data_IF_941440012156
#
_entry.id   IF_941440012156
#
_cell.length_a   1.000
_cell.length_b   1.000
_cell.length_c   1.000
_cell.angle_alpha   90.00
_cell.angle_beta   90.00
_cell.angle_gamma   90.00
#
_symmetry.space_group_name_H-M   'P 1'
#
loop_
_entity.id
_entity.type
_entity.pdbx_description
1 polymer ?
#
# COMPACT_ATOMS: atom_id res chain seq x y z
N UNK A 1 -1.98 49.78 -44.93
CA UNK A 1 -1.12 49.12 -44.10
C UNK A 1 -1.35 48.84 -42.77
N UNK A 2 -1.21 50.08 -42.45
CA UNK A 2 -1.73 50.20 -40.43
C UNK A 2 -2.88 49.25 -39.66
N UNK A 3 -3.73 49.11 -40.50
CA UNK A 3 -4.97 47.60 -39.93
C UNK A 3 -5.06 46.81 -40.01
N UNK A 4 -4.10 45.91 -40.76
CA UNK A 4 -3.98 44.79 -41.40
C UNK A 4 -2.74 44.49 -40.26
N UNK A 5 -1.50 45.08 -39.82
CA UNK A 5 -0.56 45.30 -38.96
C UNK A 5 -1.20 44.77 -37.29
N UNK A 6 -2.23 45.60 -37.24
CA UNK A 6 -3.11 45.68 -35.59
C UNK A 6 -3.71 44.46 -35.59
N UNK A 7 -4.32 43.82 -37.07
CA UNK A 7 -5.17 42.47 -36.69
C UNK A 7 -4.21 41.48 -36.98
N UNK A 8 -3.03 41.65 -37.34
CA UNK A 8 -1.72 40.13 -37.03
C UNK A 8 -1.25 40.41 -35.99
N UNK A 9 -0.72 41.79 -35.33
CA UNK A 9 -0.13 41.67 -34.02
C UNK A 9 -0.92 41.35 -32.87
N UNK A 10 -2.32 41.62 -33.42
CA UNK A 10 -3.51 41.40 -32.18
C UNK A 10 -3.34 39.55 -32.04
N UNK A 11 -3.85 38.82 -33.09
CA UNK A 11 -3.62 37.50 -33.35
C UNK A 11 -2.33 36.39 -33.09
N UNK A 12 -0.93 36.98 -32.98
CA UNK A 12 -0.10 36.51 -32.77
C UNK A 12 0.33 36.45 -31.22
N UNK A 13 0.06 37.88 -30.95
CA UNK A 13 0.23 38.07 -29.35
C UNK A 13 -1.09 37.03 -28.18
N UNK A 14 -2.56 37.19 -28.90
CA UNK A 14 -3.15 36.25 -28.42
C UNK A 14 -2.96 34.53 -28.75
N UNK A 15 -2.29 34.54 -30.24
CA UNK A 15 -1.86 32.80 -30.12
C UNK A 15 -0.91 32.56 -29.25
N UNK A 16 0.17 33.40 -29.29
CA UNK A 16 1.15 33.42 -28.37
C UNK A 16 0.80 33.25 -26.93
N UNK A 17 0.12 33.89 -26.06
CA UNK A 17 -0.84 33.97 -25.09
C UNK A 17 -1.34 32.46 -24.69
N UNK A 18 -1.90 31.97 -25.83
CA UNK A 18 -2.79 30.58 -25.37
C UNK A 18 -2.34 29.44 -25.65
N UNK A 19 -0.85 29.90 -26.58
CA UNK A 19 0.18 28.59 -26.36
C UNK A 19 1.07 28.76 -25.12
N UNK A 20 1.28 29.77 -24.43
CA UNK A 20 2.12 29.79 -23.39
C UNK A 20 0.94 28.89 -22.00
N UNK A 21 -0.21 29.39 -21.87
CA UNK A 21 -1.61 28.76 -21.15
C UNK A 21 -1.28 27.37 -21.80
N UNK A 22 -1.37 26.86 -22.09
CA UNK A 22 -1.98 25.50 -23.04
C UNK A 22 -0.06 25.05 -22.36
N UNK A 23 0.98 25.23 -22.98
CA UNK A 23 2.40 25.00 -22.27
C UNK A 23 2.27 24.54 -20.87
N UNK A 24 2.11 25.82 -19.85
CA UNK A 24 1.95 25.92 -18.40
C UNK A 24 1.33 24.69 -18.29
N UNK A 25 -0.65 24.64 -18.64
CA UNK A 25 -1.19 23.71 -18.35
C UNK A 25 -0.72 22.14 -18.47
N UNK A 26 -0.20 21.80 -19.85
CA UNK A 26 0.38 20.71 -19.65
C UNK A 26 1.58 20.06 -19.38
N UNK A 27 2.25 21.05 -19.04
CA UNK A 27 3.43 20.73 -17.72
C UNK A 27 2.89 20.43 -16.27
N UNK A 28 2.20 21.26 -16.04
CA UNK A 28 1.60 21.24 -14.75
C UNK A 28 0.62 19.72 -14.50
N UNK A 29 -0.08 19.53 -15.78
CA UNK A 29 -0.70 18.13 -15.62
C UNK A 29 -0.02 17.09 -15.95
N UNK A 30 1.31 17.10 -16.55
CA UNK A 30 2.30 16.00 -16.73
C UNK A 30 2.74 15.82 -15.16
N UNK A 31 3.36 17.08 -14.80
CA UNK A 31 3.91 16.71 -13.44
C UNK A 31 3.17 16.11 -12.50
N UNK A 32 1.85 16.44 -12.20
CA UNK A 32 0.75 15.84 -11.23
C UNK A 32 0.22 14.57 -11.46
N UNK A 33 0.34 14.42 -12.62
CA UNK A 33 -0.16 13.17 -13.49
C UNK A 33 1.41 11.84 -12.87
N UNK A 34 2.54 12.41 -12.80
CA UNK A 34 3.90 11.48 -12.70
C UNK A 34 3.93 11.61 -11.10
N UNK A 35 3.26 12.40 -10.88
CA UNK A 35 3.37 12.28 -8.85
C UNK A 35 2.07 11.20 -8.32
N UNK A 36 1.14 11.44 -9.03
CA UNK A 36 0.27 10.36 -8.86
C UNK A 36 0.27 8.93 -9.25
N UNK A 37 1.21 8.56 -9.95
CA UNK A 37 1.13 7.16 -10.63
C UNK A 37 2.56 6.81 -9.96
N UNK A 38 3.48 7.55 -9.59
CA UNK A 38 4.37 7.16 -8.31
C UNK A 38 4.16 6.84 -7.25
N UNK A 39 3.01 7.82 -6.76
CA UNK A 39 2.37 7.07 -5.23
C UNK A 39 1.96 6.22 -5.26
N UNK A 40 1.53 5.77 -6.28
CA UNK A 40 0.10 4.72 -6.15
C UNK A 40 1.72 3.50 -6.48
N UNK A 41 2.26 3.87 -7.22
CA UNK A 41 3.28 2.75 -7.49
C UNK A 41 4.20 2.03 -6.19
N UNK A 42 4.51 3.21 -5.40
CA UNK A 42 5.20 3.10 -4.05
C UNK A 42 4.22 2.20 -3.09
N UNK A 43 2.69 3.00 -2.85
CA UNK A 43 1.53 2.16 -2.57
C UNK A 43 1.63 0.46 -2.64
N UNK A 44 1.39 0.53 -3.63
CA UNK A 44 1.72 -1.42 -4.08
C UNK A 44 2.66 -2.07 -3.58
N UNK A 45 3.97 -1.39 -3.64
CA UNK A 45 5.00 -2.23 -3.10
C UNK A 45 4.60 -2.13 -1.56
N UNK A 46 4.23 -1.32 -0.61
CA UNK A 46 3.86 -1.03 0.74
C UNK A 46 2.90 -1.92 1.25
N UNK A 47 1.78 -2.49 0.59
CA UNK A 47 0.56 -2.85 0.46
C UNK A 47 1.28 -4.49 0.47
N UNK A 48 1.82 -5.04 -0.17
CA UNK A 48 3.10 -6.70 -1.02
C UNK A 48 3.32 -6.69 0.39
N UNK A 49 3.98 -5.44 1.33
CA UNK A 49 5.08 -5.69 2.53
C UNK A 49 4.63 -6.09 3.57
N UNK A 50 3.01 -4.98 3.82
CA UNK A 50 2.28 -5.25 5.00
C UNK A 50 1.62 -6.43 4.84
N UNK A 51 0.91 -7.30 3.75
CA UNK A 51 0.16 -8.52 3.69
C UNK A 51 1.30 -9.63 4.24
N UNK A 52 2.98 -9.21 4.04
CA UNK A 52 3.37 -10.40 4.50
C UNK A 52 3.59 -10.70 6.13
N UNK A 53 3.75 -9.19 6.61
CA UNK A 53 3.67 -9.31 7.70
C UNK A 53 2.23 -9.68 8.85
N UNK A 54 1.04 -9.75 8.10
CA UNK A 54 -0.18 -10.26 8.41
C UNK A 54 -0.25 -11.75 8.70
N UNK A 55 0.22 -11.71 7.50
CA UNK A 55 0.10 -13.70 7.10
C UNK A 55 1.24 -14.87 8.48
N UNK A 56 2.19 -14.08 8.91
CA UNK A 56 2.87 -14.82 9.83
C UNK A 56 2.11 -15.25 10.88
N UNK A 57 0.87 -14.38 11.23
CA UNK A 57 -0.55 -14.88 12.24
C UNK A 57 -1.26 -16.58 11.46
N UNK A 58 -1.58 -17.00 10.19
CA UNK A 58 -2.23 -17.33 10.05
C UNK A 58 -0.82 -18.94 9.77
N UNK A 59 0.21 -18.54 9.05
CA UNK A 59 1.19 -19.55 9.16
C UNK A 59 1.49 -20.79 10.74
N UNK A 60 1.43 -19.41 12.05
CA UNK A 60 1.60 -20.24 13.12
C UNK A 60 0.49 -20.51 13.69
N UNK A 61 -0.68 -20.10 12.98
CA UNK A 61 -1.95 -20.94 13.42
C UNK A 61 -2.21 -22.00 12.88
N UNK A 62 -1.81 -22.46 11.18
CA UNK A 62 -1.74 -23.61 10.68
C UNK A 62 -0.68 -24.70 11.67
N UNK A 63 0.51 -23.97 12.11
CA UNK A 63 1.33 -24.60 12.28
C UNK A 63 0.69 -25.50 14.12
N UNK A 64 -0.05 -24.21 14.60
CA UNK A 64 -0.80 -25.08 16.44
C UNK A 64 -2.00 -25.78 15.81
N UNK A 65 -2.75 -26.12 15.02
CA UNK A 65 -3.77 -26.75 14.41
C UNK A 65 -3.21 -27.84 14.26
N UNK A 66 -2.32 -28.18 13.10
CA UNK A 66 -1.66 -28.94 12.73
C UNK A 66 -0.72 -29.97 14.08
N UNK A 67 -0.97 -29.25 14.96
CA UNK A 67 0.02 -30.06 15.74
C UNK A 67 -0.93 -30.77 16.82
N UNK A 68 -2.26 -29.68 17.37
CA UNK A 68 -3.39 -30.53 17.74
C UNK A 68 -4.18 -31.78 17.11
N UNK A 69 -4.30 -31.67 15.74
CA UNK A 69 -4.52 -32.86 14.70
C UNK A 69 -3.20 -33.89 15.24
N UNK A 70 -2.03 -34.16 15.60
CA UNK A 70 -1.16 -35.08 15.80
C UNK A 70 -1.58 -35.34 17.20
N UNK A 71 -2.67 -34.93 17.81
CA UNK A 71 -2.32 -35.47 19.39
C UNK A 71 -3.48 -36.55 19.31
N UNK A 72 -4.05 -37.53 18.84
CA UNK A 72 -4.79 -38.55 18.11
C UNK A 72 -3.78 -39.93 18.41
N UNK A 73 -2.87 -39.54 17.64
CA UNK A 73 -1.46 -40.77 17.38
C UNK A 73 -0.62 -40.24 18.12
N UNK A 74 -0.39 -39.62 19.41
CA UNK A 74 0.75 -39.64 20.37
C UNK A 74 0.80 -40.71 20.92
N UNK A 75 -0.21 -41.25 21.35
CA UNK A 75 -0.37 -43.14 22.01
C UNK A 75 0.79 -43.51 21.17
N UNK A 76 0.82 -43.51 19.60
CA UNK A 76 2.02 -44.90 19.14
C UNK A 76 1.06 -45.42 18.33
N UNK A 77 -0.48 -45.71 17.86
CA UNK A 77 -1.46 -46.00 16.93
C UNK A 77 -1.46 -45.91 15.64
N UNK A 78 -0.58 -44.62 15.38
CA UNK A 78 -0.38 -44.74 14.00
C UNK A 78 1.20 -43.65 14.14
N UNK A 79 2.19 -44.30 14.15
CA UNK A 79 3.30 -43.48 13.84
C UNK A 79 3.69 -42.62 13.23
N UNK A 80 3.61 -42.94 11.86
CA UNK A 80 3.47 -42.80 10.13
C UNK A 80 2.75 -40.72 10.55
N UNK A 81 1.12 -41.19 10.83
CA UNK A 81 0.29 -39.93 10.85
C UNK A 81 0.82 -38.41 11.50
N UNK A 82 1.45 -39.87 12.86
CA UNK A 82 2.10 -38.63 13.69
C UNK A 82 3.19 -38.18 13.64
N UNK A 83 3.90 -38.43 12.68
CA UNK A 83 5.45 -37.98 12.22
C UNK A 83 4.77 -37.03 10.81
N UNK A 84 3.92 -37.39 9.87
CA UNK A 84 3.60 -36.74 8.63
C UNK A 84 2.87 -34.83 9.73
N UNK A 85 1.80 -35.29 10.68
CA UNK A 85 1.30 -34.07 11.24
C UNK A 85 2.46 -33.20 11.12
N UNK A 86 3.77 -33.87 12.51
CA UNK A 86 4.60 -32.96 13.09
C UNK A 86 5.71 -32.35 12.09
N UNK A 87 6.22 -33.07 10.95
CA UNK A 87 6.70 -32.20 9.91
C UNK A 87 5.87 -31.29 9.14
N UNK A 88 4.68 -31.74 9.06
CA UNK A 88 3.80 -30.90 8.42
C UNK A 88 3.42 -28.88 8.97
N UNK A 89 3.26 -29.51 10.50
CA UNK A 89 3.05 -28.13 11.66
C UNK A 89 4.80 -27.67 11.25
N UNK A 90 5.77 -28.19 11.38
CA UNK A 90 6.94 -27.83 11.15
C UNK A 90 6.94 -26.68 9.62
N UNK A 91 6.96 -27.38 8.46
CA UNK A 91 6.47 -26.47 7.59
C UNK A 91 6.14 -25.07 7.76
N UNK A 92 5.10 -25.21 8.25
CA UNK A 92 4.00 -23.92 8.77
C UNK A 92 4.61 -23.30 9.87
N UNK A 93 5.17 -23.55 10.74
CA UNK A 93 6.09 -22.86 11.71
C UNK A 93 7.42 -21.70 10.86
N UNK A 94 8.08 -22.84 10.15
CA UNK A 94 9.24 -22.48 9.44
C UNK A 94 8.68 -20.98 8.35
N UNK A 95 7.92 -21.27 7.79
CA UNK A 95 7.06 -20.24 6.69
C UNK A 95 6.75 -19.38 7.69
N UNK A 96 6.19 -18.94 9.30
CA UNK A 96 5.41 -17.96 10.02
C UNK A 96 7.36 -17.24 10.22
N UNK A 97 7.97 -18.07 10.59
CA UNK A 97 9.67 -17.32 10.61
C UNK A 97 9.80 -16.70 9.21
N UNK A 98 10.02 -17.21 8.54
CA UNK A 98 10.38 -16.30 7.26
C UNK A 98 9.62 -15.29 6.98
N UNK A 99 8.57 -15.35 6.78
CA UNK A 99 7.48 -13.92 6.69
C UNK A 99 8.23 -12.87 7.59
N UNK A 100 8.41 -13.14 9.21
CA UNK A 100 8.89 -12.25 10.11
C UNK A 100 9.90 -11.79 9.83
N UNK A 101 10.72 -12.36 9.45
CA UNK A 101 12.04 -12.40 8.80
C UNK A 101 12.62 -11.06 7.67
N UNK A 102 11.46 -11.44 7.12
CA UNK A 102 11.14 -10.82 5.61
C UNK A 102 10.55 -9.20 6.23
N UNK A 103 9.60 -9.37 6.55
CA UNK A 103 9.47 -7.92 7.00
C UNK A 103 10.54 -7.48 8.28
N UNK A 104 11.25 -7.99 8.59
CA UNK A 104 12.06 -7.28 9.81
C UNK A 104 13.39 -6.75 8.43
N UNK A 105 13.37 -7.62 7.43
CA UNK A 105 14.42 -6.97 6.38
C UNK A 105 13.92 -5.97 5.66
N UNK A 106 12.70 -5.40 6.00
CA UNK A 106 11.77 -4.42 4.93
C UNK A 106 12.25 -3.03 5.54
N UNK A 107 12.30 -1.95 4.70
CA UNK A 107 12.07 -0.90 4.95
C UNK A 107 11.51 -0.26 6.11
N UNK A 108 11.42 0.22 7.25
CA UNK A 108 10.65 0.53 7.92
C UNK A 108 9.89 2.16 7.97
N UNK A 109 8.20 2.09 8.17
CA UNK A 109 7.86 3.44 7.78
C UNK A 109 8.40 4.73 9.08
N UNK A 110 8.32 6.32 8.83
CA UNK A 110 8.13 6.88 10.06
C UNK A 110 7.67 6.37 11.30
N UNK A 111 8.24 6.38 12.48
CA UNK A 111 7.23 6.00 13.32
C UNK A 111 7.17 4.59 13.60
N UNK A 112 7.33 3.78 12.99
CA UNK A 112 7.26 2.13 13.41
C UNK A 112 8.50 1.45 13.73
N UNK A 113 9.83 1.75 13.99
CA UNK A 113 11.07 1.46 14.21
C UNK A 113 10.68 0.92 15.70
N UNK A 114 10.11 1.43 16.53
CA UNK A 114 9.99 0.99 17.97
C UNK A 114 8.63 -0.19 18.30
N UNK A 115 7.53 0.04 17.33
CA UNK A 115 6.68 -0.92 17.40
C UNK A 115 7.02 -2.32 16.95
N UNK A 116 8.20 -1.95 15.58
CA UNK A 116 8.86 -2.87 15.08
C UNK A 116 9.17 -4.14 15.90
N UNK A 117 10.49 -3.70 16.80
CA UNK A 117 11.44 -4.19 17.61
C UNK A 117 10.48 -5.11 18.32
N UNK A 118 9.45 -4.45 19.10
CA UNK A 118 8.17 -5.09 20.17
C UNK A 118 7.78 -5.94 19.49
N UNK A 119 7.41 -5.92 18.24
CA UNK A 119 6.59 -6.72 17.31
C UNK A 119 7.69 -8.27 17.25
N UNK A 120 8.84 -7.80 16.69
CA UNK A 120 9.80 -8.92 16.99
C UNK A 120 9.85 -9.48 18.18
N UNK A 121 10.33 -9.13 19.42
CA UNK A 121 10.66 -9.63 20.54
C UNK A 121 9.03 -10.49 20.90
N UNK A 122 7.43 -10.00 21.16
CA UNK A 122 6.74 -10.84 21.07
C UNK A 122 6.69 -11.70 20.26
N UNK A 123 6.77 -11.91 18.64
CA UNK A 123 6.96 -12.87 18.21
C UNK A 123 7.67 -13.89 18.72
N UNK A 124 9.03 -13.80 18.94
CA UNK A 124 10.07 -14.36 19.31
C UNK A 124 9.27 -15.53 20.59
N UNK A 125 8.86 -14.66 21.19
CA UNK A 125 8.25 -15.21 22.32
C UNK A 125 6.87 -16.24 22.53
N UNK A 126 6.42 -15.56 21.08
CA UNK A 126 5.38 -16.39 20.81
C UNK A 126 6.12 -18.12 20.04
N UNK A 127 6.11 -17.75 19.17
CA UNK A 127 7.01 -18.90 18.62
C UNK A 127 7.94 -19.68 19.22
N UNK A 128 8.68 -19.46 20.21
CA UNK A 128 9.81 -20.12 20.81
C UNK A 128 9.28 -20.72 21.99
N UNK A 129 8.48 -19.84 23.19
CA UNK A 129 8.35 -20.02 24.04
C UNK A 129 7.06 -20.86 24.18
N UNK A 130 6.11 -20.62 23.20
CA UNK A 130 5.10 -21.04 22.71
C UNK A 130 4.79 -22.12 22.04
N UNK A 131 5.05 -22.20 20.94
CA UNK A 131 4.32 -22.97 19.57
C UNK A 131 5.67 -24.20 19.54
N UNK A 132 7.21 -23.77 20.19
CA UNK A 132 7.88 -24.49 19.69
C UNK A 132 7.96 -25.73 21.13
N UNK A 133 7.45 -24.97 22.06
CA UNK A 133 6.98 -25.61 23.66
C UNK A 133 5.71 -26.83 23.11
N UNK A 134 5.20 -26.45 22.12
CA UNK A 134 4.02 -27.54 21.86
C UNK A 134 5.09 -28.85 21.09
N UNK A 135 5.76 -28.49 20.24
CA UNK A 135 6.46 -29.77 19.48
C UNK A 135 7.27 -30.21 20.57
N UNK A 136 7.62 -29.81 21.49
CA UNK A 136 8.94 -30.42 22.77
C UNK A 136 7.52 -31.55 23.29
N UNK A 137 6.74 -31.02 23.83
CA UNK A 137 5.57 -31.78 24.53
C UNK A 137 5.06 -32.97 23.51
N UNK A 138 4.69 -32.72 22.24
CA UNK A 138 4.44 -33.61 21.43
C UNK A 138 5.70 -34.67 21.13
N UNK A 139 6.94 -34.08 20.94
CA UNK A 139 8.12 -34.98 20.95
C UNK A 139 7.89 -36.24 21.78
N UNK A 140 7.85 -35.34 22.84
CA UNK A 140 7.68 -36.43 24.33
C UNK A 140 6.87 -37.29 24.49
N UNK A 141 5.65 -37.01 23.78
CA UNK A 141 3.98 -38.28 23.59
C UNK A 141 3.43 -37.29 25.14
N UNK A 142 3.99 -36.33 25.49
CA UNK A 142 3.11 -35.82 26.88
C UNK A 142 2.20 -34.60 26.15
N UNK A 143 0.95 -35.90 25.91
CA UNK A 143 -0.42 -34.78 25.82
C UNK A 143 -0.90 -33.91 26.88
N UNK A 144 -1.00 -34.23 27.79
CA UNK A 144 -1.35 -33.38 29.04
C UNK A 144 -0.45 -32.08 28.98
N UNK A 145 0.68 -32.03 29.17
CA UNK A 145 1.45 -30.91 29.13
C UNK A 145 1.36 -30.11 27.96
N UNK A 146 0.99 -30.86 26.99
CA UNK A 146 0.73 -29.95 25.28
C UNK A 146 -0.65 -29.46 25.41
N UNK A 147 -1.68 -29.89 25.96
CA UNK A 147 -2.80 -29.11 25.91
C UNK A 147 -3.19 -27.96 26.81
N UNK A 148 -2.20 -28.85 28.19
CA UNK A 148 -2.27 -27.32 29.05
C UNK A 148 -1.59 -26.06 28.26
N UNK A 149 -0.10 -26.11 27.58
CA UNK A 149 0.58 -25.35 27.21
C UNK A 149 -0.48 -24.82 26.14
N UNK A 150 -1.27 -25.37 25.36
CA UNK A 150 -1.72 -24.67 24.24
C UNK A 150 -3.18 -23.72 24.98
N UNK A 151 -3.75 -24.67 25.67
CA UNK A 151 -4.67 -23.88 26.05
C UNK A 151 -4.21 -22.91 27.19
N UNK A 152 -3.50 -22.55 27.25
CA UNK A 152 -3.01 -21.25 28.38
C UNK A 152 -1.65 -20.38 28.11
N UNK A 153 -0.35 -21.00 28.26
CA UNK A 153 0.84 -20.18 27.90
C UNK A 153 0.67 -19.29 26.49
N UNK A 154 0.14 -20.44 25.63
CA UNK A 154 0.88 -19.94 23.86
C UNK A 154 -0.96 -19.23 23.54
N UNK A 155 -1.77 -19.03 24.19
CA UNK A 155 -2.80 -18.45 23.94
C UNK A 155 -2.12 -16.72 24.28
N UNK A 156 -1.83 -16.62 25.65
CA UNK A 156 -1.16 -15.55 26.17
C UNK A 156 -0.42 -14.87 25.47
N UNK A 157 0.81 -15.49 24.93
CA UNK A 157 1.57 -15.21 24.15
C UNK A 157 1.19 -14.72 22.71
N UNK A 158 0.18 -15.69 22.08
CA UNK A 158 -0.47 -14.82 20.69
C UNK A 158 -1.31 -13.56 20.70
N UNK A 159 -1.91 -13.80 22.17
CA UNK A 159 -2.55 -12.41 22.51
C UNK A 159 -1.74 -11.10 22.66
N UNK A 160 -0.28 -11.43 23.79
CA UNK A 160 0.82 -10.59 23.79
C UNK A 160 1.42 -9.96 22.38
N UNK A 161 1.52 -10.92 21.09
CA UNK A 161 2.47 -10.65 19.94
C UNK A 161 1.19 -9.71 18.93
N UNK A 162 -0.16 -9.96 19.23
CA UNK A 162 -1.03 -9.42 18.47
C UNK A 162 -1.04 -8.00 18.92
N UNK A 163 -0.85 -7.54 19.74
CA UNK A 163 -1.21 -6.32 20.05
C UNK A 163 -0.20 -5.14 19.28
N UNK A 164 1.15 -5.24 18.75
CA UNK A 164 2.39 -4.47 18.19
C UNK A 164 1.83 -4.67 16.77
N UNK A 165 1.35 -5.87 16.97
CA UNK A 165 0.91 -6.37 15.21
C UNK A 165 -0.35 -5.78 14.26
N UNK A 166 -1.04 -5.21 15.64
CA UNK A 166 -2.14 -4.66 14.86
C UNK A 166 -2.30 -3.02 14.75
N UNK A 167 -1.34 -2.28 15.88
CA UNK A 167 -0.74 -1.08 15.85
C UNK A 167 0.39 -0.91 14.55
N UNK A 168 1.34 -1.85 13.74
CA UNK A 168 1.93 -2.04 12.89
C UNK A 168 1.40 -2.18 11.63
N UNK A 169 -0.05 -3.03 11.15
CA UNK A 169 -0.89 -3.26 10.62
C UNK A 169 -1.77 -1.72 10.37
N UNK A 170 -1.82 -1.25 10.99
CA UNK A 170 -2.52 0.43 11.65
C UNK A 170 -1.87 1.27 11.03
N UNK A 171 -0.67 1.29 11.09
CA UNK A 171 0.48 2.42 10.12
C UNK A 171 0.63 2.34 8.80
N UNK A 172 0.62 1.06 8.84
CA UNK A 172 0.69 0.64 7.04
C UNK A 172 -0.67 0.77 6.29
N UNK A 173 -1.60 0.81 6.97
CA UNK A 173 -3.09 1.30 6.52
C UNK A 173 -3.28 3.00 6.14
N UNK A 174 -3.01 3.35 7.60
CA UNK A 174 -3.20 4.89 7.55
C UNK A 174 -2.21 5.62 6.12
N UNK A 175 -1.00 4.85 6.10
CA UNK A 175 -0.50 5.50 5.12
C UNK A 175 -0.70 5.43 3.67
N UNK A 176 -1.46 3.84 3.62
CA UNK A 176 -1.85 3.84 2.23
C UNK A 176 -3.34 4.77 2.29
N UNK A 177 -3.80 4.83 2.86
CA UNK A 177 -4.93 5.97 2.73
C UNK A 177 -4.75 7.39 2.31
N UNK A 178 -3.40 7.98 2.82
CA UNK A 178 -2.65 8.94 3.21
C UNK A 178 -2.24 9.35 1.93
N UNK A 179 -1.79 8.10 1.10
CA UNK A 179 -1.32 7.61 -0.53
C UNK A 179 -2.15 7.90 -1.22
N UNK A 180 -3.12 7.16 -1.50
CA UNK A 180 -4.43 7.31 -1.97
C UNK A 180 -4.54 8.75 -2.50
N UNK A 181 -5.53 9.19 -0.73
CA UNK A 181 -6.02 10.67 -0.97
C UNK A 181 -4.89 12.15 -1.26
N UNK A 182 -3.87 11.55 -1.53
CA UNK A 182 -2.41 12.23 -2.40
C UNK A 182 -2.65 12.50 -3.60
N UNK A 183 -2.57 11.04 -3.93
CA UNK A 183 -2.85 11.00 -5.59
C UNK A 183 -3.72 11.53 -6.10
N UNK A 184 -5.37 11.03 -5.54
CA UNK A 184 -6.48 11.72 -5.42
C UNK A 184 -6.05 13.38 -5.93
N UNK A 185 -5.60 13.99 -5.00
CA UNK A 185 -5.28 15.54 -5.00
C UNK A 185 -4.65 15.84 -6.15
N UNK A 186 -3.56 15.10 -6.09
CA UNK A 186 -2.63 15.17 -7.16
C UNK A 186 -3.56 15.35 -8.94
N UNK A 187 -4.05 14.15 -9.14
CA UNK A 187 -5.15 14.26 -10.22
C UNK A 187 -6.18 15.14 -10.25
N UNK A 188 -6.86 15.26 -9.43
CA UNK A 188 -7.98 16.49 -9.03
C UNK A 188 -7.25 17.88 -9.77
N UNK A 189 -5.79 18.19 -9.24
CA UNK A 189 -5.20 19.13 -9.77
C UNK A 189 -4.71 19.00 -11.32
N UNK A 190 -4.28 18.03 -11.58
CA UNK A 190 -4.31 17.94 -13.15
C UNK A 190 -4.95 18.17 -13.99
N UNK A 191 -6.42 17.47 -13.47
CA UNK A 191 -8.10 17.97 -14.22
C UNK A 191 -7.94 19.49 -14.53
N UNK A 192 -8.18 20.21 -13.31
CA UNK A 192 -8.57 21.11 -13.17
C UNK A 192 -7.73 22.28 -13.98
N UNK A 193 -6.69 22.16 -13.84
CA UNK A 193 -5.30 22.84 -14.63
C UNK A 193 -5.66 22.56 -16.17
N UNK A 194 -5.92 21.24 -16.93
CA UNK A 194 -6.62 20.78 -18.36
C UNK A 194 -7.86 21.72 -18.09
N UNK A 195 -8.53 20.88 -17.68
CA UNK A 195 -9.76 22.04 -17.82
C UNK A 195 -10.03 23.56 -17.71
N UNK A 196 -9.42 24.42 -16.96
CA UNK A 196 -9.10 25.46 -16.72
C UNK A 196 -8.29 26.04 -18.72
N UNK A 197 -7.19 25.46 -19.22
CA UNK A 197 -6.81 25.40 -20.27
C UNK A 197 -7.61 25.59 -21.51
N UNK A 198 -8.57 24.35 -21.51
CA UNK A 198 -9.88 23.90 -22.16
C UNK A 198 -10.79 25.79 -22.39
N UNK A 199 -11.03 26.06 -21.03
CA UNK A 199 -11.93 27.18 -21.39
C UNK A 199 -11.22 28.41 -21.42
N UNK A 200 -9.78 28.84 -21.01
CA UNK A 200 -9.58 30.05 -21.94
C UNK A 200 -9.24 29.58 -23.16
N UNK A 201 -8.75 28.70 -23.75
CA UNK A 201 -9.14 28.37 -25.37
C UNK A 201 -10.23 28.73 -25.93
N UNK A 202 -11.46 28.33 -25.52
CA UNK A 202 -12.80 28.72 -26.67
C UNK A 202 -12.91 30.17 -25.93
N UNK A 203 -12.43 30.64 -24.67
CA UNK A 203 -12.75 32.30 -24.60
C UNK A 203 -12.14 32.93 -25.49
N UNK A 204 -11.12 32.61 -25.89
CA UNK A 204 -9.85 33.43 -26.72
C UNK A 204 -10.23 33.50 -27.84
N UNK A 205 -10.78 32.13 -28.84
CA UNK A 205 -11.11 31.51 -29.51
C UNK A 205 -12.48 32.41 -30.09
N UNK A 206 -13.06 32.76 -29.13
CA UNK A 206 -14.41 33.65 -29.52
C UNK A 206 -14.26 34.89 -29.78
N UNK A 207 -13.49 35.23 -28.86
CA UNK A 207 -12.71 36.97 -28.29
C UNK A 207 -12.18 37.20 -29.86
N UNK A 208 -11.05 36.13 -30.18
CA UNK A 208 -10.61 36.64 -31.88
C UNK A 208 -12.27 36.23 -32.77
N UNK A 209 -12.46 35.56 -32.97
CA UNK A 209 -13.63 35.39 -34.09
C UNK A 209 -14.56 36.97 -34.35
N UNK A 210 -15.10 37.31 -32.50
CA UNK A 210 -15.99 38.32 -32.64
C UNK A 210 -14.97 39.79 -33.49
N UNK A 211 -13.91 39.75 -32.91
CA UNK A 211 -12.73 40.52 -33.32
C UNK A 211 -13.02 40.67 -35.08
N UNK A 212 -12.35 39.29 -35.42
CA UNK A 212 -12.20 39.19 -36.82
C UNK A 212 -13.74 39.75 -37.58
N UNK A 213 -15.43 39.19 -37.13
CA UNK A 213 -16.39 39.64 -37.68
C UNK A 213 -16.42 41.00 -37.49
N UNK A 214 -16.29 41.52 -36.30
CA UNK A 214 -16.46 43.34 -36.28
C UNK A 214 -15.17 44.13 -37.07
N UNK A 215 -14.28 43.33 -37.66
CA UNK A 215 -13.26 44.28 -38.46
C UNK A 215 -13.38 43.86 -40.06
N UNK A 216 -14.23 42.41 -40.51
CA UNK A 216 -14.27 42.18 -41.63
C UNK A 216 -15.62 42.20 -42.06
N UNK A 217 -16.87 42.45 -41.51
CA UNK A 217 -18.18 42.74 -41.84
C UNK A 217 -18.45 43.93 -41.98
N UNK A 218 -17.73 45.28 -40.82
CA UNK A 218 -18.09 46.52 -40.30
C UNK A 218 -16.65 47.14 -40.96
N UNK A 219 -16.65 47.43 -42.26
CA UNK A 219 -15.00 48.40 -42.22
C UNK A 219 -15.74 49.66 -41.33
N UNK A 220 -14.95 50.44 -40.86
CA UNK A 220 -14.90 51.72 -40.17
C UNK A 220 -14.99 52.55 -41.10
N UNK A 221 -16.34 53.13 -41.18
CA UNK A 221 -16.47 54.32 -42.25
C UNK A 221 -14.86 55.21 -42.22
N UNK A 222 -14.53 55.48 -43.50
CA UNK A 222 -13.37 56.65 -43.21
C UNK A 222 -14.23 58.11 -42.60
#
# INVERSE_FOLDING_TARGET
MLKNTRLTTILTLSGLFLFFVFLASSLLSVIYLNRSAESLKNLNHEVSATLGVADTTNWIRAARTTLLAAVPYADGSNPEAFNAALAQARFYYDGGLRFMQAYQAAPKMAGEAELSRELAARYNDYTQQGVGALFTALQKRDVPAFLMLAGTKVVALDEAYRVPLDKVIAIHKQSAVNITQQADTDTHIAYVAAGVSVILFILASVIVAVGLKKLLIKPPRR
#
